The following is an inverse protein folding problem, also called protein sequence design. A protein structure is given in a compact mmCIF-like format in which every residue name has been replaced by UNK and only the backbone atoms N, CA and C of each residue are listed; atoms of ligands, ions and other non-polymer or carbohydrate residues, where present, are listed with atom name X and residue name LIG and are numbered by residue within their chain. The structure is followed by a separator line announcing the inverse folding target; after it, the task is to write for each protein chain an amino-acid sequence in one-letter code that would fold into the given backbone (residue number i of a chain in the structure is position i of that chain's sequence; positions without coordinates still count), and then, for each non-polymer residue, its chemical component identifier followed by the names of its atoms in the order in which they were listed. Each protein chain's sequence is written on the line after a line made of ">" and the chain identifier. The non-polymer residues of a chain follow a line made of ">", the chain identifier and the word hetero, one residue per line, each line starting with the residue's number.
data_IF_374345431356
#
_entry.id   IF_374345431356
#
_cell.length_a   1.000
_cell.length_b   1.000
_cell.length_c   1.000
_cell.angle_alpha   90.00
_cell.angle_beta   90.00
_cell.angle_gamma   90.00
#
_symmetry.space_group_name_H-M   'P 1'
#
loop_
_entity.id
_entity.type
_entity.pdbx_description
1 polymer ?
#
# COMPACT_ATOMS: atom_id res chain seq x y z
N UNK A 1 3.53 23.60 -15.70
CA UNK A 1 2.93 23.01 -14.41
C UNK A 1 4.61 22.52 -13.86
N UNK A 2 4.91 22.93 -12.96
CA UNK A 2 5.65 22.22 -12.61
C UNK A 2 6.16 21.88 -11.29
N UNK A 3 7.27 21.01 -10.69
CA UNK A 3 7.13 20.28 -9.94
C UNK A 3 8.65 20.30 -9.48
N UNK A 4 8.53 20.69 -7.91
CA UNK A 4 10.28 20.69 -7.95
C UNK A 4 10.54 20.50 -5.70
N UNK A 5 11.41 19.90 -6.21
CA UNK A 5 12.19 19.60 -4.76
C UNK A 5 13.27 20.60 -3.73
N UNK A 6 12.29 21.21 -3.64
CA UNK A 6 13.19 22.19 -2.44
C UNK A 6 14.11 21.83 -1.65
N UNK A 7 15.22 22.79 -1.32
CA UNK A 7 15.91 22.31 -0.07
C UNK A 7 15.26 21.61 0.90
N UNK A 8 15.69 20.56 1.64
CA UNK A 8 15.40 20.14 2.93
C UNK A 8 15.24 20.81 4.10
N UNK A 9 16.53 21.71 4.40
CA UNK A 9 16.33 23.05 5.37
C UNK A 9 15.25 24.24 5.15
N UNK A 10 14.48 23.95 4.22
CA UNK A 10 13.97 25.24 4.10
C UNK A 10 13.11 25.81 5.07
N UNK A 11 12.44 24.49 5.99
CA UNK A 11 11.78 24.77 7.19
C UNK A 11 12.44 24.02 8.27
N UNK A 12 13.68 24.54 8.66
CA UNK A 12 14.53 23.51 9.48
C UNK A 12 14.16 24.66 11.24
N UNK A 13 14.21 25.28 11.14
CA UNK A 13 13.64 26.04 12.67
C UNK A 13 12.29 25.62 13.23
N UNK A 14 11.63 24.68 12.72
CA UNK A 14 10.52 23.79 13.12
C UNK A 14 10.63 22.71 13.21
N UNK A 15 10.43 22.13 14.74
CA UNK A 15 11.22 20.85 15.34
C UNK A 15 10.23 19.49 14.82
N UNK A 16 10.48 19.34 13.18
CA UNK A 16 9.78 18.49 12.20
C UNK A 16 11.01 17.69 11.48
N UNK A 17 10.64 16.39 11.21
CA UNK A 17 11.61 16.28 9.61
C UNK A 17 10.88 16.93 8.56
N UNK A 18 11.44 18.12 7.87
CA UNK A 18 10.56 18.11 6.43
C UNK A 18 10.79 17.81 5.47
N UNK A 19 10.23 17.80 4.11
CA UNK A 19 11.30 17.50 2.77
C UNK A 19 9.96 18.17 2.00
N UNK A 20 10.17 19.38 1.83
CA UNK A 20 9.21 20.48 1.33
C UNK A 20 9.65 20.13 -0.61
N UNK A 21 8.41 20.26 -1.00
CA UNK A 21 7.98 20.09 -2.46
C UNK A 21 6.82 21.38 -3.13
N UNK A 22 7.76 22.09 -3.79
CA UNK A 22 6.67 23.03 -4.33
C UNK A 22 6.38 22.53 -5.90
N UNK A 23 4.88 23.41 -5.76
CA UNK A 23 3.87 22.92 -6.97
C UNK A 23 3.80 23.88 -7.71
N UNK A 24 4.23 24.80 -8.96
CA UNK A 24 3.52 25.30 -9.83
C UNK A 24 2.32 25.24 -10.66
N UNK A 25 0.82 25.26 -10.36
CA UNK A 25 0.13 24.57 -10.91
C UNK A 25 -0.56 25.68 -11.65
N UNK A 26 -0.97 26.15 -13.32
CA UNK A 26 -1.71 26.43 -13.82
C UNK A 26 -3.48 26.29 -13.36
N UNK A 27 -4.21 26.85 -13.52
CA UNK A 27 -5.36 27.21 -12.68
C UNK A 27 -6.12 26.61 -14.08
N UNK A 28 -7.32 25.89 -13.80
CA UNK A 28 -7.97 25.21 -14.65
C UNK A 28 -9.42 25.73 -14.55
N UNK A 29 -9.50 26.26 -16.27
CA UNK A 29 -10.12 27.31 -16.17
C UNK A 29 -11.33 25.87 -16.95
N UNK A 30 -12.75 26.66 -17.00
CA UNK A 30 -13.69 25.91 -17.00
C UNK A 30 -13.76 25.24 -18.98
N UNK A 31 -13.19 26.21 -19.30
CA UNK A 31 -13.27 26.68 -21.11
C UNK A 31 -12.27 25.73 -21.93
N UNK A 32 -11.05 24.95 -20.53
CA UNK A 32 -10.29 24.31 -21.31
C UNK A 32 -10.52 22.76 -21.37
N UNK A 33 -10.73 22.44 -22.53
CA UNK A 33 -11.17 20.81 -22.62
C UNK A 33 -9.70 19.81 -22.18
N UNK A 34 -10.28 18.81 -21.84
CA UNK A 34 -9.64 17.69 -20.86
C UNK A 34 -7.96 17.55 -21.97
N UNK A 35 -8.55 17.42 -23.22
CA UNK A 35 -7.72 17.12 -24.33
C UNK A 35 -6.88 18.00 -24.39
N UNK A 36 -6.91 19.12 -24.40
CA UNK A 36 -5.70 20.38 -24.06
C UNK A 36 -4.84 20.30 -23.13
N UNK A 37 -5.23 20.07 -21.82
CA UNK A 37 -4.56 19.54 -20.22
C UNK A 37 -3.64 18.49 -20.58
N UNK A 38 -4.04 17.49 -21.28
CA UNK A 38 -3.08 16.48 -21.16
C UNK A 38 -2.08 16.44 -21.98
N UNK A 39 -1.76 17.43 -23.03
CA UNK A 39 -0.64 17.84 -23.98
C UNK A 39 -0.17 18.90 -23.14
N UNK A 40 -0.12 19.65 -22.14
CA UNK A 40 0.58 20.02 -21.39
C UNK A 40 1.93 19.45 -20.46
N UNK A 41 2.98 20.22 -20.93
CA UNK A 41 4.79 20.20 -20.61
C UNK A 41 4.70 20.09 -19.10
N UNK A 42 4.68 19.49 -18.44
CA UNK A 42 5.00 19.60 -17.01
C UNK A 42 6.86 19.51 -16.55
N UNK A 43 7.08 20.31 -15.95
CA UNK A 43 8.85 19.94 -15.56
C UNK A 43 9.03 19.45 -14.07
N UNK A 44 9.32 18.39 -14.08
CA UNK A 44 10.29 17.89 -13.15
C UNK A 44 11.94 18.12 -12.81
N UNK A 45 11.47 18.95 -11.57
CA UNK A 45 13.42 19.32 -10.72
C UNK A 45 13.54 18.75 -9.87
N UNK A 46 14.52 17.77 -9.99
CA UNK A 46 14.79 17.28 -8.83
C UNK A 46 15.54 17.56 -7.83
N UNK A 47 15.90 17.21 -6.54
CA UNK A 47 16.08 18.27 -5.38
C UNK A 47 17.06 19.45 -5.36
N UNK A 48 17.14 20.50 -5.43
CA UNK A 48 17.56 21.67 -5.70
C UNK A 48 18.39 21.68 -4.11
N UNK A 49 20.00 22.50 -4.03
CA UNK A 49 20.31 22.56 -3.01
C UNK A 49 20.78 24.31 -2.72
N UNK A 50 20.14 25.11 -3.45
CA UNK A 50 20.57 26.32 -2.66
C UNK A 50 18.97 27.04 -3.83
N UNK A 51 19.22 28.31 -3.65
CA UNK A 51 17.83 29.80 -4.44
C UNK A 51 18.58 29.39 -6.05
N UNK A 52 19.81 29.56 -6.47
CA UNK A 52 20.42 29.79 -7.19
C UNK A 52 19.87 28.83 -8.02
N UNK A 53 20.22 27.46 -7.92
CA UNK A 53 19.83 26.29 -8.46
C UNK A 53 18.09 26.34 -9.08
N UNK A 54 17.49 26.96 -7.98
CA UNK A 54 16.40 27.65 -8.44
C UNK A 54 15.88 28.15 -9.85
N UNK A 55 16.32 29.26 -9.76
CA UNK A 55 16.01 30.04 -11.11
C UNK A 55 17.12 29.32 -12.04
N UNK A 56 18.03 28.72 -11.87
CA UNK A 56 18.72 27.87 -12.77
C UNK A 56 19.13 26.20 -12.46
N UNK A 57 18.03 25.19 -12.94
CA UNK A 57 18.47 23.95 -12.14
C UNK A 57 19.26 22.99 -13.18
N UNK A 58 19.74 22.34 -12.74
CA UNK A 58 21.20 21.62 -13.26
C UNK A 58 20.59 20.68 -13.95
N UNK A 59 19.25 20.18 -13.28
CA UNK A 59 18.01 18.76 -14.22
C UNK A 59 17.01 19.44 -14.10
N UNK A 60 16.43 19.66 -15.42
CA UNK A 60 14.91 19.39 -15.53
C UNK A 60 14.63 18.44 -16.65
N UNK A 61 13.68 17.91 -16.58
CA UNK A 61 13.00 16.30 -17.09
C UNK A 61 11.92 17.00 -17.53
N UNK A 62 11.38 17.07 -18.79
CA UNK A 62 10.33 17.48 -19.18
C UNK A 62 9.46 16.48 -19.26
N UNK A 63 7.57 15.93 -18.98
CA UNK A 63 7.02 15.29 -19.24
C UNK A 63 5.94 15.85 -19.71
N UNK A 64 5.12 15.12 -20.62
CA UNK A 64 4.04 15.37 -20.84
C UNK A 64 3.01 14.75 -20.14
N UNK A 65 1.89 16.18 -19.74
CA UNK A 65 0.96 15.78 -18.31
C UNK A 65 0.07 13.96 -19.04
N UNK A 66 -0.32 14.00 -20.07
CA UNK A 66 -0.66 12.53 -20.29
C UNK A 66 0.03 11.47 -20.23
N UNK A 67 1.67 11.26 -20.50
CA UNK A 67 1.91 10.16 -19.45
C UNK A 67 2.54 10.17 -18.32
N UNK A 68 2.39 11.25 -17.83
CA UNK A 68 2.42 11.11 -16.11
C UNK A 68 1.50 10.74 -15.49
N UNK A 69 -0.19 10.91 -16.03
CA UNK A 69 -0.99 10.21 -15.87
C UNK A 69 -1.24 8.81 -15.95
N UNK A 70 -0.41 8.20 -16.95
CA UNK A 70 -0.28 6.37 -17.24
C UNK A 70 0.52 5.80 -16.44
N UNK A 71 1.50 6.75 -15.74
CA UNK A 71 2.49 5.78 -14.72
C UNK A 71 1.90 5.62 -13.76
N UNK A 72 2.51 4.48 -12.74
CA UNK A 72 1.84 4.32 -11.68
C UNK A 72 1.96 4.95 -10.46
N UNK A 73 0.94 4.95 -10.01
CA UNK A 73 1.21 5.55 -8.40
C UNK A 73 1.00 7.52 -8.65
N UNK A 74 0.95 7.53 -9.55
CA UNK A 74 1.07 8.95 -10.24
C UNK A 74 1.39 10.14 -9.32
N UNK A 75 2.68 9.38 -9.31
CA UNK A 75 3.81 9.46 -7.77
C UNK A 75 5.21 10.30 -8.66
N UNK A 76 5.54 11.33 -7.88
CA UNK A 76 6.72 12.38 -8.77
C UNK A 76 8.31 11.18 -8.49
N UNK A 77 8.14 10.91 -9.94
CA UNK A 77 9.68 9.95 -10.62
C UNK A 77 10.44 10.82 -10.46
N UNK A 78 11.38 10.95 -9.94
CA UNK A 78 12.28 11.78 -10.09
C UNK A 78 13.55 10.75 -10.42
N UNK A 79 14.85 11.43 -11.36
CA UNK A 79 15.65 10.73 -12.11
C UNK A 79 15.25 9.08 -12.31
N UNK A 80 13.86 8.78 -12.73
CA UNK A 80 13.97 7.75 -13.50
C UNK A 80 14.02 8.01 -14.99
N UNK A 81 14.63 7.00 -15.28
CA UNK A 81 15.06 6.92 -16.97
C UNK A 81 13.91 7.08 -17.97
N UNK A 82 14.13 7.24 -19.23
CA UNK A 82 12.59 7.03 -20.07
C UNK A 82 12.55 5.78 -20.38
N UNK A 83 13.33 4.79 -20.85
CA UNK A 83 13.44 3.57 -21.10
C UNK A 83 12.31 2.86 -20.13
N UNK A 84 12.83 3.12 -18.20
CA UNK A 84 11.90 2.77 -17.55
C UNK A 84 10.60 3.37 -17.71
N UNK A 85 10.68 4.31 -17.68
CA UNK A 85 8.97 5.07 -17.95
C UNK A 85 8.26 4.05 -18.97
N UNK A 86 8.88 4.31 -20.29
CA UNK A 86 8.42 3.60 -21.41
C UNK A 86 7.79 1.62 -21.62
N UNK A 87 9.11 1.06 -20.11
CA UNK A 87 8.34 -0.16 -19.82
C UNK A 87 7.17 -0.38 -19.08
N UNK A 88 7.05 0.92 -18.42
CA UNK A 88 6.09 0.92 -17.54
C UNK A 88 4.73 1.18 -18.90
N UNK A 89 5.04 1.97 -19.26
CA UNK A 89 3.76 2.62 -20.35
C UNK A 89 3.23 1.28 -21.25
N UNK A 90 4.35 0.81 -21.53
CA UNK A 90 4.43 -0.41 -22.66
C UNK A 90 3.46 -1.87 -22.50
N UNK A 91 4.50 -2.22 -20.73
CA UNK A 91 3.93 -3.54 -20.25
C UNK A 91 2.10 -3.46 -20.20
N UNK A 92 2.05 -4.88 -19.74
CA UNK A 92 0.26 -5.03 -19.24
C UNK A 92 0.29 -4.58 -17.62
N UNK A 93 -1.06 -4.30 -17.38
CA UNK A 93 -1.34 -4.00 -16.08
C UNK A 93 -1.45 -4.90 -15.42
N UNK A 94 -1.44 -4.99 -13.94
CA UNK A 94 -1.58 -5.43 -12.96
C UNK A 94 -3.23 -5.94 -12.74
N UNK A 95 -3.96 -4.82 -12.88
CA UNK A 95 -5.45 -4.94 -12.79
C UNK A 95 -5.99 -5.36 -13.97
N UNK A 96 -5.23 -5.88 -14.71
CA UNK A 96 -5.76 -7.10 -15.76
C UNK A 96 -5.83 -8.67 -15.14
N UNK A 97 -5.17 -8.68 -14.49
CA UNK A 97 -4.72 -10.14 -13.94
C UNK A 97 -5.14 -10.03 -12.39
N UNK A 98 -5.18 -9.07 -11.93
CA UNK A 98 -5.56 -9.11 -10.68
C UNK A 98 -6.18 -7.87 -10.04
N UNK A 99 -7.41 -8.37 -8.98
CA UNK A 99 -8.01 -6.85 -8.27
C UNK A 99 -7.79 -6.85 -6.79
N UNK A 100 -7.76 -5.83 -6.23
CA UNK A 100 -6.98 -5.15 -5.23
C UNK A 100 -8.57 -4.69 -4.35
N UNK A 101 -8.27 -4.74 -3.18
CA UNK A 101 -9.32 -4.78 -2.34
C UNK A 101 -9.32 -4.10 -0.97
N UNK A 102 -9.28 -2.84 -0.35
CA UNK A 102 -8.91 -2.81 0.84
C UNK A 102 -10.28 -3.22 2.11
N UNK A 103 -9.72 -3.77 2.94
CA UNK A 103 -10.90 -4.43 3.77
C UNK A 103 -11.16 -3.86 4.94
N UNK A 104 -11.69 -4.38 5.93
CA UNK A 104 -12.28 -4.14 6.89
C UNK A 104 -11.55 -2.99 7.81
N UNK A 105 -12.83 -2.37 8.87
CA UNK A 105 -12.21 -1.53 9.69
C UNK A 105 -12.69 -2.23 12.08
N UNK A 106 -12.02 -2.71 12.14
CA UNK A 106 -12.44 -3.08 13.63
C UNK A 106 -12.78 -1.66 14.58
N UNK A 107 -12.47 -0.66 14.56
CA UNK A 107 -12.45 0.67 15.81
C UNK A 107 -11.78 0.26 16.73
N UNK A 108 -11.83 -0.65 17.29
CA UNK A 108 -11.25 -1.68 18.61
C UNK A 108 -10.68 -2.78 18.31
N UNK A 109 -9.09 -2.89 18.28
CA UNK A 109 -8.47 -4.32 18.20
C UNK A 109 -8.38 -4.79 19.43
N UNK A 110 -8.15 -3.92 20.23
CA UNK A 110 -8.07 -5.09 21.60
C UNK A 110 -9.38 -5.89 22.03
N UNK A 111 -10.58 -5.12 21.59
CA UNK A 111 -12.03 -5.82 21.77
C UNK A 111 -12.04 -6.99 20.95
N UNK A 112 -11.86 -6.59 20.03
CA UNK A 112 -12.15 -7.65 18.38
C UNK A 112 -11.11 -8.36 17.84
N UNK A 113 -10.15 -8.23 18.59
CA UNK A 113 -8.92 -9.37 17.80
C UNK A 113 -8.51 -10.12 18.73
N UNK A 114 -8.24 -11.45 18.59
CA UNK A 114 -7.51 -12.36 19.34
C UNK A 114 -6.61 -12.85 18.93
N UNK A 115 -5.19 -13.02 19.45
CA UNK A 115 -3.91 -14.22 18.97
C UNK A 115 -5.00 -15.29 19.13
N UNK A 116 -4.28 -16.53 17.95
CA UNK A 116 -4.55 -17.94 17.81
C UNK A 116 -2.85 -18.46 18.70
N UNK A 117 -3.82 -19.36 19.29
CA UNK A 117 -2.95 -20.14 20.47
C UNK A 117 -1.76 -20.76 19.35
N UNK A 118 -0.47 -20.99 19.96
CA UNK A 118 0.93 -21.85 19.46
C UNK A 118 1.19 -20.36 18.37
N UNK A 119 0.73 -19.48 18.11
CA UNK A 119 1.91 -18.00 17.36
C UNK A 119 2.68 -17.04 17.96
N UNK A 120 3.45 -16.95 16.89
CA UNK A 120 3.81 -16.10 18.43
C UNK A 120 3.13 -14.59 18.50
N UNK A 121 1.68 -14.64 17.92
CA UNK A 121 1.57 -13.15 18.64
C UNK A 121 0.87 -13.80 19.80
N UNK A 122 0.61 -14.98 19.58
CA UNK A 122 -0.38 -15.53 20.92
C UNK A 122 0.81 -15.12 22.08
N UNK A 123 2.02 -15.79 21.96
CA UNK A 123 3.25 -15.67 22.69
C UNK A 123 3.53 -13.81 23.70
N UNK A 124 3.63 -12.93 22.60
CA UNK A 124 3.22 -12.09 22.70
C UNK A 124 2.77 -11.26 23.78
N UNK A 125 1.12 -12.14 23.26
CA UNK A 125 0.21 -11.78 24.10
C UNK A 125 0.63 -12.05 25.39
N UNK A 126 0.29 -13.32 25.79
CA UNK A 126 1.02 -13.98 27.33
C UNK A 126 1.72 -13.02 27.79
N UNK A 127 2.99 -12.60 27.42
CA UNK A 127 3.92 -11.98 27.99
C UNK A 127 3.37 -10.60 28.51
N UNK A 128 2.63 -9.72 27.64
CA UNK A 128 2.38 -8.29 27.66
C UNK A 128 1.11 -8.54 29.19
N UNK A 129 0.34 -10.07 29.25
CA UNK A 129 -0.45 -9.90 30.68
C UNK A 129 0.15 -10.30 31.16
N UNK A 130 1.54 -10.81 31.61
CA UNK A 130 2.48 -10.87 32.51
C UNK A 130 2.82 -9.85 33.06
N UNK A 131 3.13 -8.43 32.34
CA UNK A 131 3.54 -7.43 32.87
C UNK A 131 3.06 -5.72 32.93
N UNK A 132 1.52 -5.82 32.74
CA UNK A 132 0.50 -5.07 33.25
C UNK A 132 -0.90 -5.29 33.44
N UNK A 133 -1.70 -4.41 34.50
CA UNK A 133 -2.87 -4.22 34.60
C UNK A 133 -3.86 -5.12 33.70
N UNK A 134 -4.64 -5.81 34.85
CA UNK A 134 -5.98 -6.18 34.21
C UNK A 134 -7.05 -5.78 33.62
N UNK A 135 -6.77 -4.79 33.06
CA UNK A 135 -7.72 -3.38 32.17
C UNK A 135 -7.35 -3.66 30.76
N UNK A 136 -6.54 -4.57 30.26
CA UNK A 136 -5.71 -4.67 28.94
C UNK A 136 -6.15 -6.28 28.66
N UNK A 137 -7.74 -6.60 28.34
CA UNK A 137 -7.75 -7.83 27.77
C UNK A 137 -7.30 -8.42 26.80
N UNK A 138 -6.33 -8.74 26.48
CA UNK A 138 -5.30 -9.29 25.41
C UNK A 138 -5.54 -10.92 25.13
N UNK A 139 -6.86 -10.47 24.29
CA UNK A 139 -7.70 -12.46 23.59
C UNK A 139 -6.74 -13.34 23.25
N UNK A 140 -6.76 -14.49 24.38
CA UNK A 140 -6.03 -15.71 22.83
C UNK A 140 -7.20 -16.87 23.03
N UNK A 141 -7.27 -17.35 21.95
CA UNK A 141 -8.37 -18.14 21.14
C UNK A 141 -7.19 -19.87 20.91
N UNK A 142 -8.28 -20.75 21.22
CA UNK A 142 -7.99 -22.40 20.59
C UNK A 142 -7.99 -22.05 19.18
N UNK A 143 -6.99 -22.70 18.54
CA UNK A 143 -7.10 -22.93 17.14
C UNK A 143 -8.96 -23.76 16.70
N UNK A 144 -9.40 -24.34 17.70
CA UNK A 144 -10.64 -24.91 17.08
C UNK A 144 -11.29 -23.95 16.89
N UNK A 145 -11.73 -23.06 17.28
CA UNK A 145 -12.52 -22.39 17.63
C UNK A 145 -12.82 -21.16 16.25
N UNK A 146 -11.99 -21.42 15.57
CA UNK A 146 -12.17 -20.94 14.59
C UNK A 146 -13.07 -21.41 13.29
N UNK A 147 -13.47 -22.77 13.93
CA UNK A 147 -14.79 -23.89 13.60
C UNK A 147 -15.62 -23.36 13.92
N UNK A 148 -15.94 -22.57 15.05
CA UNK A 148 -17.08 -22.67 15.93
C UNK A 148 -18.26 -21.16 15.03
N UNK A 149 -18.03 -20.92 13.77
CA UNK A 149 -18.31 -19.41 13.48
C UNK A 149 -18.24 -18.29 14.28
N UNK A 150 -17.94 -18.02 15.45
CA UNK A 150 -17.12 -16.60 16.47
C UNK A 150 -16.34 -16.26 15.78
N UNK A 151 -15.20 -16.89 15.25
CA UNK A 151 -14.49 -16.21 15.31
C UNK A 151 -13.67 -16.70 13.51
N UNK A 152 -13.26 -15.41 13.24
CA UNK A 152 -12.78 -15.36 11.49
C UNK A 152 -10.94 -15.52 11.57
N UNK A 153 -10.58 -16.38 10.87
CA UNK A 153 -9.29 -16.01 10.58
C UNK A 153 -9.12 -14.40 9.81
N UNK A 154 -8.07 -13.86 10.47
CA UNK A 154 -8.33 -12.32 10.36
C UNK A 154 -6.11 -12.21 9.76
N UNK A 155 -6.60 -11.21 8.78
CA UNK A 155 -5.15 -10.66 8.49
C UNK A 155 -5.14 -9.13 8.90
N UNK A 156 -4.18 -8.82 9.82
CA UNK A 156 -4.25 -7.62 10.06
C UNK A 156 -2.91 -6.63 9.75
N UNK A 157 -1.60 -7.89 9.40
CA UNK A 157 -0.40 -7.29 10.08
C UNK A 157 0.17 -6.49 8.80
N UNK A 158 0.65 -5.59 8.47
CA UNK A 158 1.40 -5.05 7.06
C UNK A 158 2.48 -5.67 7.78
N UNK A 159 4.06 -5.06 6.64
CA UNK A 159 5.03 -5.04 6.96
C UNK A 159 5.85 -6.04 6.00
N UNK A 160 7.27 -6.69 6.52
CA UNK A 160 7.84 -7.09 5.75
C UNK A 160 8.10 -8.61 5.19
N UNK A 161 6.67 -9.14 5.81
CA UNK A 161 6.46 -10.77 5.70
C UNK A 161 6.27 -11.24 3.67
N UNK A 162 7.17 -11.92 3.42
CA UNK A 162 7.14 -12.43 1.76
C UNK A 162 6.70 -13.96 1.72
N UNK A 163 5.79 -14.36 0.72
CA UNK A 163 5.61 -15.43 0.30
C UNK A 163 4.49 -16.00 1.12
N UNK A 164 4.80 -16.05 2.40
CA UNK A 164 3.87 -16.59 3.76
C UNK A 164 3.98 -16.07 4.83
N UNK A 165 2.65 -16.13 5.68
CA UNK A 165 2.60 -16.13 7.07
C UNK A 165 1.24 -17.01 7.38
N UNK A 166 2.00 -17.51 8.68
CA UNK A 166 0.80 -17.56 9.53
C UNK A 166 -0.60 -17.10 9.67
N UNK A 167 -1.40 -17.91 9.96
CA UNK A 167 -2.65 -16.90 10.31
C UNK A 167 -2.61 -16.24 12.22
N UNK A 168 -2.52 -15.78 12.30
CA UNK A 168 -2.21 -15.84 13.87
C UNK A 168 -2.88 -14.74 14.21
N UNK A 169 -4.20 -13.99 13.48
CA UNK A 169 -5.13 -12.95 14.41
C UNK A 169 -6.54 -14.06 13.99
N UNK A 170 -7.06 -13.48 15.09
CA UNK A 170 -8.85 -14.40 14.62
C UNK A 170 -9.51 -12.65 14.98
N UNK A 171 -10.95 -12.29 14.38
CA UNK A 171 -11.54 -11.93 14.30
C UNK A 171 -12.90 -12.17 15.15
N UNK A 172 -13.39 -11.61 16.02
CA UNK A 172 -14.37 -11.81 16.40
C UNK A 172 -16.07 -11.57 15.65
N UNK A 173 -16.81 -12.58 15.75
CA UNK A 173 -17.56 -12.53 14.31
C UNK A 173 -18.70 -12.62 14.92
N UNK A 174 -19.04 -12.30 16.21
CA UNK A 174 -20.71 -12.22 16.93
C UNK A 174 -21.26 -10.78 16.31
N UNK A 175 -22.64 -11.42 15.86
CA UNK A 175 -23.44 -10.61 15.72
C UNK A 175 -23.32 -9.13 16.12
N UNK A 176 -23.48 -8.58 17.47
CA UNK A 176 -23.28 -7.64 17.72
C UNK A 176 -22.00 -6.75 17.81
N UNK A 177 -20.60 -7.64 17.35
CA UNK A 177 -19.47 -7.47 17.09
C UNK A 177 -18.92 -6.77 15.61
N UNK A 178 -19.98 -7.82 14.54
CA UNK A 178 -20.20 -7.23 13.38
C UNK A 178 -20.96 -5.83 13.04
N UNK A 179 -21.93 -5.30 13.90
CA UNK A 179 -22.72 -4.43 13.78
C UNK A 179 -21.80 -3.21 13.90
N UNK A 180 -20.49 -2.94 14.62
CA UNK A 180 -19.40 -2.07 14.66
C UNK A 180 -18.42 -1.88 13.53
N UNK A 181 -18.38 -2.74 12.71
CA UNK A 181 -17.54 -2.83 11.43
C UNK A 181 -17.71 -2.16 10.57
N UNK A 182 -16.53 -1.59 10.12
CA UNK A 182 -16.88 -0.85 8.67
C UNK A 182 -16.45 -1.76 7.70
N UNK A 183 -17.61 -2.88 7.03
CA UNK A 183 -17.10 -3.88 6.11
C UNK A 183 -17.73 -3.38 4.52
N UNK A 184 -17.11 -3.40 4.02
CA UNK A 184 -17.25 -3.01 2.71
C UNK A 184 -17.70 -3.74 1.66
N UNK A 185 -19.11 -3.61 0.80
CA UNK A 185 -19.82 -4.27 1.08
C UNK A 185 -19.57 -5.34 -0.86
N UNK A 186 -18.47 -4.57 -1.55
CA UNK A 186 -17.97 -5.59 -2.35
C UNK A 186 -16.46 -5.84 -2.78
N UNK A 187 -16.15 -6.54 -1.26
CA UNK A 187 -14.59 -6.98 -0.90
C UNK A 187 -15.07 -8.67 -0.95
N UNK A 188 -14.28 -9.63 -1.37
CA UNK A 188 -14.56 -10.93 -2.10
C UNK A 188 -14.19 -11.67 -0.74
N UNK A 189 -14.25 -10.99 1.10
CA UNK A 189 -13.78 -11.89 1.67
C UNK A 189 -13.95 -12.82 1.49
N UNK A 190 -13.10 -14.09 2.68
CA UNK A 190 -12.97 -15.50 2.19
C UNK A 190 -12.60 -16.22 1.00
N UNK A 191 -12.53 -15.25 0.12
CA UNK A 191 -11.90 -16.03 -1.10
C UNK A 191 -10.07 -16.00 -0.83
N UNK A 192 -9.52 -17.08 -1.56
CA UNK A 192 -8.02 -16.90 -1.71
C UNK A 192 -7.74 -16.35 -2.74
N UNK A 193 -6.31 -15.61 -2.61
CA UNK A 193 -5.87 -14.47 -3.14
C UNK A 193 -4.40 -14.19 -2.09
N UNK A 194 -3.62 -13.18 -2.50
CA UNK A 194 -2.50 -12.52 -2.01
C UNK A 194 -3.10 -11.00 -1.29
N UNK A 195 -2.00 -11.17 0.10
CA UNK A 195 -2.43 -10.18 0.78
C UNK A 195 -0.97 -9.02 0.36
N UNK A 196 -1.27 -7.97 0.08
CA UNK A 196 0.03 -6.52 0.03
C UNK A 196 0.34 -5.88 0.96
N UNK A 197 1.03 -5.76 1.24
CA UNK A 197 1.32 -4.74 2.55
C UNK A 197 1.03 -3.08 2.45
N UNK A 198 0.33 -2.47 2.85
CA UNK A 198 -0.38 -1.07 2.85
C UNK A 198 0.87 0.05 3.03
N UNK A 199 1.57 -0.71 4.62
CA UNK A 199 2.89 0.17 4.96
C UNK A 199 3.79 -0.47 4.74
N UNK A 200 4.98 -0.43 3.85
CA UNK A 200 6.21 -0.85 4.10
C UNK A 200 6.90 -0.01 3.49
N UNK A 201 8.68 -0.45 3.53
CA UNK A 201 10.02 -0.31 2.71
C UNK A 201 10.33 -0.77 1.37
N UNK A 202 9.16 -1.80 1.48
CA UNK A 202 9.21 -2.94 0.50
C UNK A 202 8.05 -3.24 -0.23
N UNK A 203 7.52 -3.91 -1.54
CA UNK A 203 6.70 -4.68 -1.91
C UNK A 203 6.72 -6.20 -1.32
N UNK A 204 5.89 -6.29 -0.32
CA UNK A 204 5.98 -7.05 0.00
C UNK A 204 4.38 -8.13 0.19
N UNK A 205 4.54 -8.85 -0.35
CA UNK A 205 3.03 -9.61 -0.87
C UNK A 205 3.22 -11.27 -0.33
N UNK A 206 2.45 -11.74 0.50
CA UNK A 206 1.96 -12.95 1.00
C UNK A 206 0.86 -13.33 0.52
N UNK A 207 1.05 -15.14 0.03
CA UNK A 207 -0.22 -15.84 0.34
C UNK A 207 -1.38 -15.69 1.24
N UNK A 208 -2.59 -15.45 0.88
CA UNK A 208 -4.08 -15.29 1.62
C UNK A 208 -4.80 -16.75 1.43
N UNK A 209 -4.96 -17.43 2.14
CA UNK A 209 -5.69 -18.78 2.31
C UNK A 209 -6.96 -18.34 2.26
N UNK A 210 -8.23 -19.29 1.74
CA UNK A 210 -9.47 -19.47 1.82
C UNK A 210 -9.81 -18.84 3.11
N UNK A 211 -11.08 -18.64 3.49
CA UNK A 211 -11.74 -18.16 4.79
C UNK A 211 -11.34 -16.67 5.16
N UNK A 212 -10.31 -15.94 5.35
CA UNK A 212 -9.69 -15.00 5.54
C UNK A 212 -10.49 -13.63 5.58
N UNK A 213 -10.21 -12.65 6.21
CA UNK A 213 -11.09 -11.54 6.39
C UNK A 213 -9.66 -10.82 6.57
N UNK A 214 -9.48 -9.44 6.03
CA UNK A 214 -8.14 -8.36 5.98
C UNK A 214 -8.56 -6.92 6.61
N UNK A 215 -7.59 -6.44 6.82
CA UNK A 215 -7.78 -4.94 7.79
C UNK A 215 -7.40 -4.07 6.26
N UNK A 216 -7.91 -2.83 6.35
CA UNK A 216 -7.85 -1.86 5.13
C UNK A 216 -7.06 -1.25 5.38
N UNK A 217 -6.07 -0.79 5.87
CA UNK A 217 -4.87 -0.23 5.40
C UNK A 217 -3.27 -0.96 5.82
N UNK A 218 -3.12 -1.83 6.58
CA UNK A 218 -2.10 -2.46 6.75
C UNK A 218 -1.95 -3.77 5.65
N UNK A 219 -3.10 -4.26 5.66
CA UNK A 219 -3.03 -5.56 4.56
C UNK A 219 -4.52 -5.08 3.46
N UNK A 220 -3.76 -4.80 2.33
CA UNK A 220 -4.46 -4.75 1.13
C UNK A 220 -4.73 -6.22 0.22
N UNK A 221 -5.97 -7.13 0.55
CA UNK A 221 -6.31 -8.32 -0.04
C UNK A 221 -6.42 -8.42 -1.60
N UNK A 222 -6.02 -9.07 -2.50
CA UNK A 222 -5.99 -9.31 -3.74
C UNK A 222 -6.44 -10.55 -3.96
N UNK A 223 -7.54 -10.64 -5.05
CA UNK A 223 -8.15 -11.51 -6.05
C UNK A 223 -7.37 -11.84 -7.48
N UNK A 224 -6.87 -13.21 -8.03
CA UNK A 224 -6.36 -13.57 -9.20
C UNK A 224 -7.69 -13.47 -9.76
N UNK A 225 -8.08 -12.36 -11.08
CA UNK A 225 -8.87 -12.53 -12.10
C UNK A 225 -8.59 -13.36 -13.21
N UNK A 226 -7.74 -13.72 -13.94
CA UNK A 226 -6.68 -14.38 -14.70
C UNK A 226 -6.42 -15.47 -14.24
N UNK A 227 -7.17 -16.92 -14.45
CA UNK A 227 -6.84 -17.73 -13.82
C UNK A 227 -6.20 -19.23 -14.76
N UNK A 228 -5.36 -18.27 -15.55
CA UNK A 228 -3.92 -18.98 -16.49
C UNK A 228 -2.39 -18.40 -16.05
N UNK A 229 -2.71 -17.85 -15.01
CA UNK A 229 -1.59 -17.19 -14.31
C UNK A 229 -1.63 -17.48 -12.97
N UNK A 230 -0.74 -18.80 -12.08
CA UNK A 230 -0.87 -18.87 -10.71
C UNK A 230 -0.79 -17.85 -9.70
N UNK A 231 -0.99 -18.29 -8.61
CA UNK A 231 -0.92 -17.63 -7.57
C UNK A 231 0.55 -17.55 -7.36
N UNK A 232 1.32 -18.57 -6.92
CA UNK A 232 2.74 -18.44 -6.97
C UNK A 232 3.21 -17.69 -7.61
N UNK A 233 3.26 -17.62 -9.12
CA UNK A 233 3.41 -16.74 -9.70
C UNK A 233 3.78 -15.68 -9.41
N UNK A 234 2.44 -14.71 -9.18
CA UNK A 234 2.69 -13.64 -8.31
C UNK A 234 3.09 -13.53 -7.63
N UNK A 235 3.11 -14.51 -6.37
CA UNK A 235 3.70 -14.51 -5.08
C UNK A 235 5.12 -13.78 -5.63
N UNK A 236 5.86 -15.03 -6.79
CA UNK A 236 7.27 -14.72 -7.04
C UNK A 236 7.53 -13.57 -7.76
N UNK A 237 6.88 -13.02 -8.78
CA UNK A 237 6.57 -11.66 -8.82
C UNK A 237 6.89 -10.36 -8.55
N UNK A 238 5.75 -10.48 -7.57
CA UNK A 238 5.59 -9.39 -6.42
C UNK A 238 6.79 -9.21 -5.43
N UNK A 239 7.15 -10.67 -5.13
CA UNK A 239 8.53 -10.57 -4.26
C UNK A 239 9.82 -10.36 -5.04
N UNK A 240 10.03 -10.43 -6.68
CA UNK A 240 11.30 -10.27 -6.77
C UNK A 240 12.08 -9.37 -7.18
N UNK A 241 13.45 -9.41 -6.56
CA UNK A 241 14.40 -8.33 -6.73
C UNK A 241 14.12 -7.60 -7.25
N UNK A 242 13.41 -7.78 -8.45
CA UNK A 242 13.99 -6.43 -10.00
C UNK A 242 12.43 -5.80 -9.96
N UNK A 243 11.44 -6.17 -9.19
CA UNK A 243 9.86 -5.49 -9.54
C UNK A 243 9.62 -4.67 -8.19
N UNK A 244 10.70 -5.21 -7.09
CA UNK A 244 10.81 -4.56 -6.03
C UNK A 244 11.50 -3.17 -6.41
N UNK A 245 12.86 -3.71 -7.32
CA UNK A 245 13.78 -1.91 -7.47
C UNK A 245 12.83 -1.16 -8.06
N UNK A 246 12.27 -1.71 -9.06
CA UNK A 246 11.29 -1.04 -10.40
C UNK A 246 10.13 -0.25 -9.61
N UNK A 247 9.44 -1.23 -8.68
CA UNK A 247 8.21 -0.69 -7.89
C UNK A 247 8.52 0.04 -6.75
N UNK A 248 9.93 0.48 -6.09
CA UNK A 248 9.82 0.75 -4.68
C UNK A 248 11.30 0.93 -5.16
N UNK A 249 12.19 1.09 -5.67
CA UNK A 249 13.53 2.02 -5.47
C UNK A 249 13.61 2.83 -6.87
N UNK A 250 12.31 2.72 -8.05
CA UNK A 250 12.59 4.24 -8.67
C UNK A 250 11.27 4.62 -8.90
N UNK A 251 10.43 4.06 -8.86
CA UNK A 251 8.50 4.78 -8.98
C UNK A 251 8.32 4.87 -7.69
N UNK A 252 7.70 4.17 -6.56
CA UNK A 252 7.27 4.15 -5.39
C UNK A 252 8.76 4.46 -4.14
N UNK A 253 8.87 5.74 -3.77
CA UNK A 253 9.98 5.78 -2.56
C UNK A 253 9.32 6.58 -1.48
N UNK A 254 7.86 6.21 -1.16
CA UNK A 254 7.11 6.25 -0.14
C UNK A 254 7.22 5.03 0.92
N UNK A 255 7.05 5.49 2.08
CA UNK A 255 6.33 4.41 2.90
C UNK A 255 5.34 3.71 2.40
N UNK A 256 4.55 4.13 1.79
CA UNK A 256 3.24 3.82 1.44
C UNK A 256 2.95 2.88 0.52
N UNK A 257 2.20 1.72 -0.02
CA UNK A 257 1.67 1.54 -1.24
C UNK A 257 0.22 1.81 -1.02
N UNK A 258 -0.35 2.20 -2.41
CA UNK A 258 -1.66 2.18 -2.64
C UNK A 258 -2.31 1.47 -3.51
N UNK A 259 -2.89 0.79 -3.82
CA UNK A 259 -4.27 -0.12 -4.74
C UNK A 259 -3.98 0.61 -5.57
N UNK A 260 -4.10 2.02 -6.61
CA UNK A 260 -4.20 2.34 -7.66
C UNK A 260 -2.49 2.07 -8.34
N UNK A 261 -1.50 2.03 -7.54
CA UNK A 261 -0.75 2.34 -7.85
C UNK A 261 -0.13 0.75 -7.88
N UNK A 262 -0.69 -0.39 -7.15
CA UNK A 262 0.02 -2.08 -7.66
C UNK A 262 -0.89 -2.47 -8.76
N UNK A 263 -2.40 -1.84 -9.24
CA UNK A 263 -2.98 -1.48 -10.33
C UNK A 263 -2.14 -1.24 -11.55
N UNK A 264 -1.56 0.25 -11.28
CA UNK A 264 -0.83 0.15 -12.08
C UNK A 264 0.66 -0.09 -12.78
N UNK A 265 1.29 -0.67 -11.88
CA UNK A 265 2.71 -1.54 -11.98
C UNK A 265 2.13 -2.61 -13.30
#
# INVERSE_FOLDING_TARGET
>A
NEILLAPINLFDKQNVSTYPVIFFLTKCSKEKKEQIRNKNIMKIIPRIKSEDEYWNPPVITEIIQNRYKALPFNIFFIDAEDQILDLFESSPKLELFIRGYIGMHTHNNKKFIAAIEDTDLASIFRKKRNFKDESEIYKIINKNNLESCKWKPYLKRGGGDQYYRPIMEALDWEQESISIYDIPKSVPFEEEGIVISGVSSRLAARYMPKGCYWDSNKAMGFIIKDNSISIEYFLGLLNSSLYNYLSKGVLNNTSSIQLTGIHAL
#
